data_IF_836782026718
#
_entry.id   IF_836782026718
#
_cell.length_a   1.000
_cell.length_b   1.000
_cell.length_c   1.000
_cell.angle_alpha   90.00
_cell.angle_beta   90.00
_cell.angle_gamma   90.00
#
_symmetry.space_group_name_H-M   'P 1'
#
loop_
_entity.id
_entity.type
_entity.pdbx_description
1 polymer ?
#
# COMPACT_ATOMS: atom_id res chain seq x y z
N UNK A 1 -14.19 14.78 6.06
CA UNK A 1 -13.03 14.37 6.79
C UNK A 1 -12.13 14.67 5.53
N UNK A 2 -11.20 16.04 6.18
CA UNK A 2 -10.55 17.00 5.19
C UNK A 2 -9.67 16.53 5.07
N UNK A 3 -8.84 15.48 5.09
CA UNK A 3 -7.49 14.93 4.24
C UNK A 3 -7.48 13.53 3.88
N UNK A 4 -8.84 13.16 3.32
CA UNK A 4 -9.21 11.68 2.45
C UNK A 4 -8.09 11.65 1.25
N UNK A 5 -7.99 12.88 0.49
CA UNK A 5 -7.88 13.09 -0.15
C UNK A 5 -6.16 12.53 -0.69
N UNK A 6 -5.46 12.81 0.48
CA UNK A 6 -4.28 12.35 0.25
C UNK A 6 -3.65 11.08 -0.01
N UNK A 7 -5.38 10.00 1.05
CA UNK A 7 -4.95 8.16 0.45
C UNK A 7 -5.14 8.48 -0.55
N UNK A 8 -6.27 9.19 -1.20
CA UNK A 8 -6.77 8.57 -2.80
C UNK A 8 -5.89 9.27 -3.65
N UNK A 9 -4.92 9.96 -3.46
CA UNK A 9 -4.01 10.27 -4.51
C UNK A 9 -2.44 9.49 -4.22
N UNK A 10 -2.16 8.77 -3.25
CA UNK A 10 -1.65 7.73 -3.35
C UNK A 10 -1.94 6.43 -4.10
N UNK A 11 -3.45 6.18 -3.96
CA UNK A 11 -4.10 4.63 -4.33
C UNK A 11 -3.72 5.01 -5.44
N UNK A 12 -4.21 6.07 -6.47
CA UNK A 12 -4.31 6.60 -8.01
C UNK A 12 -2.69 6.83 -8.90
N UNK A 13 -1.95 6.98 -7.70
CA UNK A 13 -0.38 7.15 -8.21
C UNK A 13 -0.03 6.06 -8.00
N UNK A 14 -0.07 4.75 -7.41
CA UNK A 14 -0.07 3.00 -7.29
C UNK A 14 -0.78 2.52 -8.40
N UNK A 15 -1.78 2.93 -8.67
CA UNK A 15 -2.34 2.22 -10.02
C UNK A 15 -1.79 2.47 -11.08
N UNK A 16 -1.69 3.79 -11.35
CA UNK A 16 -1.00 3.98 -12.39
C UNK A 16 0.63 3.94 -13.22
N UNK A 17 1.45 3.82 -11.68
CA UNK A 17 2.52 2.97 -11.64
C UNK A 17 2.76 2.01 -12.05
N UNK A 18 1.96 1.10 -11.22
CA UNK A 18 2.26 -0.53 -10.86
C UNK A 18 0.94 -1.26 -11.48
N UNK A 19 0.16 -1.29 -11.83
CA UNK A 19 -0.91 -1.87 -12.16
C UNK A 19 -1.20 -1.28 -13.40
N UNK A 20 -1.31 -0.61 -14.00
CA UNK A 20 -1.28 0.23 -15.50
C UNK A 20 0.00 0.72 -16.43
N UNK A 21 -0.08 0.20 -17.36
CA UNK A 21 -1.07 -0.52 -18.39
C UNK A 21 -0.49 -1.84 -18.12
N UNK A 22 -2.52 -2.57 -17.89
CA UNK A 22 -2.22 -4.20 -17.47
C UNK A 22 -1.94 -4.33 -19.16
N UNK A 23 -0.97 -5.87 -19.35
CA UNK A 23 -1.04 -6.52 -20.12
C UNK A 23 -1.72 -8.00 -19.75
N UNK A 24 -2.25 -8.54 -20.86
CA UNK A 24 -2.78 -9.91 -21.13
C UNK A 24 -2.26 -11.24 -20.10
N UNK A 25 -0.79 -10.81 -19.94
CA UNK A 25 -0.20 -11.81 -19.25
C UNK A 25 -0.25 -11.46 -17.48
N UNK A 26 -0.37 -10.55 -16.89
CA UNK A 26 -0.14 -9.84 -16.04
C UNK A 26 -1.69 -9.84 -15.12
N UNK A 27 -1.28 -10.83 -14.06
CA UNK A 27 -2.38 -10.68 -12.94
C UNK A 27 -3.15 -9.07 -12.20
N UNK A 28 -4.18 -8.75 -12.53
CA UNK A 28 -4.63 -7.63 -11.86
C UNK A 28 -4.90 -7.71 -10.76
N UNK A 29 -5.53 -9.01 -10.23
CA UNK A 29 -5.62 -9.40 -8.77
C UNK A 29 -4.54 -9.41 -7.93
N UNK A 30 -2.83 -9.93 -8.66
CA UNK A 30 -2.21 -9.57 -7.54
C UNK A 30 -1.75 -8.04 -7.37
N UNK A 31 -2.07 -7.52 -8.69
CA UNK A 31 -1.86 -5.45 -8.57
C UNK A 31 -2.83 -5.24 -7.02
N UNK A 32 -3.71 -5.71 -7.16
CA UNK A 32 -4.51 -5.04 -5.97
C UNK A 32 -4.73 -5.73 -4.90
N UNK A 33 -4.11 -6.72 -4.74
CA UNK A 33 -3.55 -7.41 -3.17
C UNK A 33 -2.39 -6.69 -3.24
N UNK A 34 -1.41 -6.42 -3.74
CA UNK A 34 -0.46 -5.19 -3.22
C UNK A 34 -1.01 -3.97 -2.92
N UNK A 35 -1.95 -3.34 -3.55
CA UNK A 35 -2.54 -2.00 -3.29
C UNK A 35 -3.27 -1.98 -1.92
N UNK A 36 -3.83 -3.40 -1.81
CA UNK A 36 -4.11 -3.48 -0.19
C UNK A 36 -3.23 -3.44 0.69
N UNK A 37 -2.11 -4.17 0.57
CA UNK A 37 -1.42 -4.53 0.96
C UNK A 37 -0.39 -3.33 2.21
N UNK A 38 0.00 -2.36 0.90
CA UNK A 38 0.70 -1.48 1.03
C UNK A 38 -0.37 -0.32 1.63
N UNK A 39 -1.88 -0.17 1.36
CA UNK A 39 -2.32 1.12 2.18
C UNK A 39 -2.59 0.37 3.57
N UNK A 40 -2.40 -1.01 4.15
CA UNK A 40 -2.75 -1.51 5.49
C UNK A 40 -1.45 -0.89 6.19
N UNK A 41 -0.29 -1.06 5.48
CA UNK A 41 1.10 -0.74 6.17
C UNK A 41 1.06 0.73 6.53
N UNK A 42 0.92 2.09 5.01
CA UNK A 42 0.40 2.94 5.54
C UNK A 42 -0.19 3.40 6.65
N UNK A 43 -1.85 2.75 6.91
CA UNK A 43 -2.69 2.71 7.99
C UNK A 43 -2.13 2.32 9.51
N UNK A 44 -1.06 1.40 8.99
CA UNK A 44 -0.62 1.05 10.80
C UNK A 44 0.53 1.56 10.89
N UNK A 45 1.23 2.07 10.27
CA UNK A 45 2.43 2.87 10.51
C UNK A 45 1.74 4.12 11.12
N UNK A 46 0.89 5.12 10.32
CA UNK A 46 0.57 6.24 10.36
C UNK A 46 0.15 6.57 12.10
N UNK A 47 -0.50 4.93 12.42
CA UNK A 47 -1.47 4.86 13.94
C UNK A 47 -0.67 4.89 14.36
N UNK A 48 0.68 4.27 14.26
CA UNK A 48 1.90 3.79 15.42
C UNK A 48 2.64 5.38 15.41
N UNK A 49 2.91 6.03 14.21
CA UNK A 49 3.50 7.67 14.47
C UNK A 49 2.76 8.12 15.62
N UNK A 50 1.55 8.14 15.43
CA UNK A 50 0.19 8.95 16.01
C UNK A 50 0.51 8.65 17.62
N UNK A 51 0.55 7.48 18.07
CA UNK A 51 0.35 6.72 19.25
C UNK A 51 2.08 7.56 19.54
N UNK A 52 3.21 7.24 19.26
CA UNK A 52 4.30 7.46 19.60
C UNK A 52 4.43 9.45 19.94
N UNK A 53 4.26 10.07 19.08
CA UNK A 53 4.93 11.49 18.96
C UNK A 53 3.59 12.39 19.37
N UNK A 54 2.14 11.80 19.72
CA UNK A 54 0.67 13.07 19.56
C UNK A 54 0.77 13.85 18.33
N UNK A 55 1.59 13.77 17.33
CA UNK A 55 1.28 15.20 16.39
C UNK A 55 0.62 14.11 15.12
N UNK A 56 -0.58 14.49 14.72
CA UNK A 56 -1.28 14.54 13.80
C UNK A 56 -1.52 15.79 12.66
N UNK A 57 -0.27 16.17 12.44
CA UNK A 57 -0.65 17.49 10.92
C UNK A 57 -0.51 16.25 9.24
N UNK A 58 -1.21 17.10 8.86
CA UNK A 58 -1.21 17.01 7.06
C UNK A 58 0.43 16.62 6.84
N UNK A 59 1.05 17.35 7.02
CA UNK A 59 2.48 17.32 6.58
C UNK A 59 3.19 16.05 7.34
N UNK A 60 3.16 16.37 8.05
CA UNK A 60 3.83 14.61 8.88
C UNK A 60 3.04 13.21 8.15
N UNK A 61 1.83 13.13 7.32
CA UNK A 61 0.92 12.51 6.95
C UNK A 61 1.78 12.26 5.81
N UNK A 62 1.57 13.54 4.50
CA UNK A 62 2.44 13.47 3.27
C UNK A 62 4.13 12.74 3.76
N UNK A 63 4.80 13.59 4.15
CA UNK A 63 5.63 13.21 4.44
C UNK A 63 6.22 11.78 4.41
N UNK A 64 5.43 11.38 5.69
CA UNK A 64 5.75 9.59 5.97
C UNK A 64 5.13 8.82 4.54
N UNK A 65 4.17 9.07 3.75
CA UNK A 65 3.73 8.68 2.26
C UNK A 65 4.89 8.59 1.77
N UNK A 66 5.11 9.90 1.62
CA UNK A 66 6.53 10.13 0.41
C UNK A 66 7.90 9.09 0.60
N UNK A 67 8.26 9.13 1.92
CA UNK A 67 9.20 8.35 2.94
C UNK A 67 9.22 6.47 2.54
N UNK A 68 7.58 6.84 2.96
CA UNK A 68 8.02 4.95 2.50
C UNK A 68 7.54 4.72 1.02
N UNK A 69 6.63 5.18 0.40
CA UNK A 69 6.87 4.98 -1.41
C UNK A 69 8.40 4.93 -1.32
N UNK A 70 8.93 5.89 -1.47
CA UNK A 70 10.36 5.83 -1.78
C UNK A 70 10.82 4.60 -1.35
N UNK A 71 10.82 4.42 -0.14
CA UNK A 71 11.82 2.88 0.52
C UNK A 71 11.25 1.81 0.19
N UNK A 72 9.84 1.97 -0.44
CA UNK A 72 9.26 0.21 -1.17
C UNK A 72 9.87 0.21 -2.21
N UNK A 73 9.70 1.42 -3.35
CA UNK A 73 10.44 1.29 -4.72
C UNK A 73 11.70 0.89 -4.68
N UNK A 74 12.11 0.96 -3.73
CA UNK A 74 13.98 0.47 -4.11
C UNK A 74 14.00 -0.75 -3.01
N UNK A 75 12.95 -1.69 -2.53
CA UNK A 75 12.88 -2.83 -1.71
C UNK A 75 12.38 -3.56 -2.62
N UNK A 76 12.52 -3.63 -4.46
CA UNK A 76 11.43 -4.80 -5.23
C UNK A 76 11.81 -6.35 -4.78
N UNK A 77 12.71 -6.86 -4.09
CA UNK A 77 12.69 -8.24 -3.21
C UNK A 77 11.51 -7.94 -2.17
N UNK A 78 11.67 -7.27 -1.35
CA UNK A 78 10.13 -7.31 -0.35
C UNK A 78 9.00 -7.67 -1.19
N UNK A 79 9.14 -6.54 -2.14
CA UNK A 79 7.44 -6.72 -2.88
C UNK A 79 7.10 -8.11 -3.22
N UNK A 80 8.40 -8.64 -4.28
CA UNK A 80 8.10 -9.83 -4.71
C UNK A 80 8.06 -10.98 -3.96
N UNK A 81 8.95 -11.05 -2.87
CA UNK A 81 9.01 -11.90 -1.51
C UNK A 81 7.40 -12.18 -0.76
N UNK A 82 6.89 -10.64 -0.70
CA UNK A 82 5.70 -10.30 0.06
C UNK A 82 4.57 -11.05 -0.87
N UNK A 83 4.37 -11.10 -2.11
CA UNK A 83 3.74 -11.89 -3.19
C UNK A 83 3.67 -12.83 -3.25
N UNK A 84 4.53 -13.40 -3.06
CA UNK A 84 4.84 -15.21 -3.08
C UNK A 84 4.53 -15.62 -2.02
N UNK A 85 4.94 -15.03 -0.74
CA UNK A 85 4.63 -15.32 0.75
C UNK A 85 2.54 -15.32 1.06
N UNK A 86 2.25 -14.43 0.02
CA UNK A 86 0.46 -14.22 -0.15
C UNK A 86 0.34 -15.61 -0.73
N UNK A 87 0.41 -15.85 -2.23
CA UNK A 87 -0.02 -16.77 -2.96
C UNK A 87 0.36 -18.11 -2.19
N UNK A 88 1.71 -18.47 -1.45
CA UNK A 88 2.14 -19.35 -1.04
C UNK A 88 0.98 -20.00 -0.03
N UNK A 89 0.20 -19.09 0.92
CA UNK A 89 -0.13 -19.31 1.71
C UNK A 89 -1.74 -19.24 1.11
N UNK A 90 -2.45 -18.98 -0.13
CA UNK A 90 -3.22 -19.25 -0.62
C UNK A 90 -4.36 -17.97 0.24
N UNK A 91 -3.05 -16.49 0.32
CA UNK A 91 -4.37 -15.38 0.51
C UNK A 91 -4.19 -14.36 -0.60
N UNK A 92 -4.28 -14.86 -1.72
CA UNK A 92 -4.49 -14.02 -2.73
C UNK A 92 -6.23 -14.67 -2.94
N UNK A 93 -6.68 -13.91 -2.08
CA UNK A 93 -8.55 -14.22 -1.97
C UNK A 93 -9.37 -13.36 -1.70
N UNK A 94 -10.25 -13.03 -2.04
CA UNK A 94 -11.00 -12.08 -1.29
C UNK A 94 -11.90 -11.86 -0.04
N UNK A 95 -10.82 -13.30 0.61
CA UNK A 95 -10.99 -12.77 2.10
C UNK A 95 -10.36 -12.99 2.98
N UNK A 96 -8.78 -12.19 2.25
CA UNK A 96 -7.99 -11.83 3.15
C UNK A 96 -8.12 -10.46 2.86
N UNK A 97 -8.32 -10.23 1.00
CA UNK A 97 -8.53 -8.87 1.05
C UNK A 97 -9.29 -8.01 1.71
N UNK A 98 -10.74 -8.64 2.13
CA UNK A 98 -11.30 -7.85 3.38
C UNK A 98 -10.50 -7.26 4.69
N UNK A 99 -9.45 -8.29 5.07
CA UNK A 99 -8.83 -8.35 5.92
C UNK A 99 -7.85 -6.84 6.39
N UNK A 100 -7.42 -6.10 5.00
CA UNK A 100 -6.55 -5.60 4.51
C UNK A 100 -7.24 -4.21 5.04
N UNK A 101 -8.42 -4.21 4.74
CA UNK A 101 -9.28 -2.88 4.63
C UNK A 101 -9.92 -2.76 5.96
#
# INVERSE_FOLDING_TARGET
NNNSYIFENYLVNFIYNNIFPFTESESIFDGYIMLLTRYSFIRFYLIGKYLHNKEESKESIVEFIQVFSKTIEHHKSFLIDSLEYIKKNEFDNMEFAKTLL
#
